data_IF_863033835106
#
_entry.id   IF_863033835106
#
_cell.length_a   1.000
_cell.length_b   1.000
_cell.length_c   1.000
_cell.angle_alpha   90.00
_cell.angle_beta   90.00
_cell.angle_gamma   90.00
#
_symmetry.space_group_name_H-M   'P 1'
#
loop_
_entity.id
_entity.type
_entity.pdbx_description
1 polymer ?
#
# COMPACT_ATOMS: atom_id res chain seq x y z
N UNK A 1 59.99 48.30 33.63
CA UNK A 1 60.06 47.97 32.01
C UNK A 1 58.60 48.13 32.00
N UNK A 2 57.99 48.53 30.79
CA UNK A 2 56.59 48.42 30.04
C UNK A 2 56.45 47.35 29.85
N UNK A 3 55.06 47.04 29.64
CA UNK A 3 54.44 46.29 28.25
C UNK A 3 53.40 45.17 29.10
N UNK A 4 51.85 45.91 28.89
CA UNK A 4 51.11 46.05 27.90
C UNK A 4 49.87 44.77 27.40
N UNK A 5 48.67 44.72 28.02
CA UNK A 5 48.07 44.03 26.95
C UNK A 5 47.42 42.38 27.17
N UNK A 6 46.39 41.64 27.58
CA UNK A 6 44.99 41.69 27.00
C UNK A 6 44.04 41.25 27.81
N UNK A 7 42.96 41.69 27.93
CA UNK A 7 41.91 41.10 28.31
C UNK A 7 41.39 40.20 27.24
N UNK A 8 40.42 39.37 28.04
CA UNK A 8 39.64 38.36 27.44
C UNK A 8 38.29 38.49 28.23
N UNK A 9 37.21 38.50 27.96
CA UNK A 9 35.77 38.57 28.27
C UNK A 9 35.02 37.32 27.76
N UNK A 10 34.84 36.46 28.19
CA UNK A 10 34.55 34.80 28.46
C UNK A 10 32.67 35.43 28.36
N UNK A 11 31.76 35.41 27.47
CA UNK A 11 30.70 35.99 27.56
C UNK A 11 29.90 34.42 27.16
N UNK A 12 29.51 33.74 28.07
CA UNK A 12 28.33 32.26 28.02
C UNK A 12 27.29 33.16 28.45
N UNK A 13 26.52 32.78 27.49
CA UNK A 13 24.62 32.51 28.01
C UNK A 13 23.71 32.11 27.08
N UNK A 14 23.51 30.86 26.91
CA UNK A 14 21.37 30.51 26.72
C UNK A 14 20.98 31.32 25.19
N UNK A 15 21.28 30.26 24.24
CA UNK A 15 20.57 29.84 23.47
C UNK A 15 19.37 28.65 23.31
N UNK A 16 18.43 28.94 24.24
CA UNK A 16 17.48 27.79 24.25
C UNK A 16 16.67 27.48 22.48
N UNK A 17 17.46 26.05 22.61
CA UNK A 17 16.95 25.23 21.54
C UNK A 17 15.82 24.29 21.81
N UNK A 18 14.68 24.85 21.02
CA UNK A 18 13.63 24.13 21.06
C UNK A 18 13.44 23.21 19.78
N UNK A 19 13.89 22.11 20.60
CA UNK A 19 14.07 20.61 19.68
C UNK A 19 12.21 20.33 19.34
N UNK A 20 12.04 21.04 18.24
CA UNK A 20 10.77 20.59 17.60
C UNK A 20 10.96 19.40 17.19
N UNK A 21 10.83 18.17 17.59
CA UNK A 21 10.11 16.80 17.42
C UNK A 21 9.69 16.83 15.79
N UNK A 22 9.69 17.35 14.96
CA UNK A 22 8.95 16.73 13.56
C UNK A 22 8.85 15.31 14.11
N UNK A 23 7.65 14.66 13.98
CA UNK A 23 7.55 13.48 13.93
C UNK A 23 7.39 12.89 12.45
N UNK A 24 8.74 12.04 12.34
CA UNK A 24 9.00 11.60 11.21
C UNK A 24 7.61 10.86 10.30
N UNK A 25 7.05 11.59 9.18
CA UNK A 25 5.85 10.93 8.54
C UNK A 25 5.90 9.67 8.56
N UNK A 26 5.45 9.16 9.28
CA UNK A 26 5.94 6.96 9.34
C UNK A 26 5.59 6.90 7.24
N UNK A 27 6.23 6.67 6.66
CA UNK A 27 6.35 6.77 5.42
C UNK A 27 5.02 5.71 4.89
N UNK A 28 3.69 6.65 5.01
CA UNK A 28 2.68 6.31 4.40
C UNK A 28 2.42 5.69 3.11
N UNK A 29 3.98 5.24 2.42
CA UNK A 29 3.58 5.09 1.21
C UNK A 29 3.61 3.36 1.20
N UNK A 30 2.84 2.34 0.36
CA UNK A 30 3.00 1.14 0.35
C UNK A 30 3.52 0.83 -1.51
N UNK A 31 4.58 0.50 -2.04
CA UNK A 31 5.79 0.23 -2.82
C UNK A 31 5.08 -1.25 -3.17
N UNK A 32 4.31 -1.54 -4.76
CA UNK A 32 4.39 -2.82 -4.89
C UNK A 32 5.52 -3.10 -5.27
N UNK A 33 6.22 -4.22 -5.17
CA UNK A 33 7.47 -4.71 -5.62
C UNK A 33 7.26 -6.16 -5.83
N UNK A 34 8.57 -6.27 -6.37
CA UNK A 34 8.75 -7.79 -7.27
C UNK A 34 9.28 -8.37 -8.64
N UNK A 35 9.24 -9.83 -8.90
CA UNK A 35 9.65 -9.49 -10.28
C UNK A 35 8.68 -10.95 -10.71
N UNK A 36 9.04 -11.69 -11.94
CA UNK A 36 8.56 -12.55 -12.33
C UNK A 36 10.10 -13.61 -12.87
N UNK A 37 9.49 -14.89 -12.64
CA UNK A 37 10.92 -15.75 -13.15
C UNK A 37 9.77 -17.16 -13.84
N UNK A 38 10.20 -16.60 -15.57
CA UNK A 38 9.58 -18.45 -16.09
C UNK A 38 11.19 -19.42 -16.19
N UNK A 39 11.04 -20.46 -16.16
CA UNK A 39 11.86 -21.79 -16.54
C UNK A 39 10.81 -22.51 -17.37
N UNK A 40 10.76 -23.11 -18.62
CA UNK A 40 10.27 -23.98 -19.26
C UNK A 40 10.51 -25.20 -18.28
N UNK A 41 9.15 -25.83 -18.49
CA UNK A 41 8.85 -27.12 -17.67
C UNK A 41 9.61 -27.69 -16.14
N UNK A 42 9.83 -26.38 -15.48
CA UNK A 42 10.52 -26.09 -14.44
C UNK A 42 10.08 -25.49 -13.25
N UNK A 43 9.75 -23.95 -13.51
CA UNK A 43 9.37 -22.99 -12.70
C UNK A 43 8.20 -21.84 -13.56
N UNK A 44 7.39 -21.47 -12.77
CA UNK A 44 6.52 -20.00 -12.82
C UNK A 44 6.79 -19.37 -11.25
N UNK A 45 7.55 -18.78 -10.97
CA UNK A 45 7.39 -17.65 -9.93
C UNK A 45 6.90 -15.94 -9.55
N UNK A 46 6.23 -15.84 -9.47
CA UNK A 46 6.20 -14.46 -8.86
C UNK A 46 6.23 -13.81 -7.89
N UNK A 47 7.55 -12.53 -7.44
CA UNK A 47 7.27 -12.56 -6.24
C UNK A 47 6.78 -11.56 -5.78
N UNK A 48 5.76 -11.11 -6.70
CA UNK A 48 4.82 -9.76 -6.00
C UNK A 48 4.37 -9.56 -4.60
N UNK A 49 4.68 -8.51 -4.08
CA UNK A 49 4.25 -7.99 -2.77
C UNK A 49 3.95 -6.40 -2.42
N UNK A 50 3.29 -6.29 -1.21
CA UNK A 50 3.05 -4.86 -0.73
C UNK A 50 4.20 -5.07 -0.15
N UNK A 51 4.95 -3.64 0.37
CA UNK A 51 5.62 -3.13 0.89
C UNK A 51 6.29 -1.79 1.42
N UNK A 52 6.35 -0.61 2.60
CA UNK A 52 6.22 -1.92 3.59
C UNK A 52 4.77 -2.55 4.12
N UNK A 53 4.96 -2.85 5.03
CA UNK A 53 3.94 -4.08 5.70
C UNK A 53 4.36 -4.79 6.94
N UNK A 54 3.22 -5.09 8.19
CA UNK A 54 1.72 -4.58 8.45
C UNK A 54 2.00 -2.81 8.23
N UNK A 55 0.95 -2.29 8.05
CA UNK A 55 0.40 -0.54 8.36
C UNK A 55 -0.05 -0.94 9.50
N UNK A 56 0.63 0.54 10.70
CA UNK A 56 -0.39 1.35 11.62
C UNK A 56 -0.79 2.56 11.25
N UNK A 57 -1.80 2.24 11.56
CA UNK A 57 -1.89 4.31 11.53
C UNK A 57 -3.20 4.04 12.29
N UNK A 58 -3.95 5.44 11.92
CA UNK A 58 -5.06 6.44 12.39
C UNK A 58 -6.37 6.30 12.02
N UNK A 59 -7.58 5.85 12.07
CA UNK A 59 -8.92 6.68 11.47
C UNK A 59 -8.40 8.14 11.03
N UNK A 60 -8.69 8.62 10.02
CA UNK A 60 -8.58 9.89 9.11
C UNK A 60 -7.02 9.51 8.43
N UNK A 61 -6.15 8.86 8.50
CA UNK A 61 -4.43 9.26 7.72
C UNK A 61 -4.97 8.63 6.53
N UNK A 62 -4.00 9.00 5.82
CA UNK A 62 -4.25 8.68 4.27
C UNK A 62 -3.22 8.45 3.92
N UNK A 63 -3.26 6.77 3.11
CA UNK A 63 -2.17 5.98 2.90
C UNK A 63 -1.77 5.81 1.26
N UNK A 64 -0.65 5.87 0.75
CA UNK A 64 -0.70 5.89 -0.88
C UNK A 64 -0.34 4.20 -1.17
N UNK A 65 -0.82 3.65 -2.33
CA UNK A 65 -0.18 3.07 -2.67
C UNK A 65 0.11 3.16 -3.93
N UNK A 66 1.47 2.29 -4.52
CA UNK A 66 2.39 2.58 -5.64
C UNK A 66 2.70 1.61 -6.27
N UNK A 67 2.97 1.73 -7.67
CA UNK A 67 3.20 0.39 -8.45
C UNK A 67 4.20 1.33 -9.74
N UNK A 68 5.80 1.35 -9.26
CA UNK A 68 6.44 2.42 -9.92
C UNK A 68 6.89 1.62 -11.25
N UNK A 69 7.40 -0.08 -11.12
CA UNK A 69 8.47 -0.85 -11.34
C UNK A 69 7.75 -2.36 -11.94
N UNK A 70 6.59 -2.48 -11.32
CA UNK A 70 6.18 -4.14 -11.66
C UNK A 70 5.24 -4.06 -12.84
N UNK A 71 5.41 -4.86 -14.17
CA UNK A 71 5.05 -4.74 -14.93
C UNK A 71 3.49 -5.28 -15.15
N UNK A 72 2.96 -5.85 -13.78
CA UNK A 72 0.98 -6.24 -13.76
C UNK A 72 0.77 -5.16 -13.23
N UNK A 73 -0.92 -4.83 -13.40
CA UNK A 73 -1.52 -4.30 -12.60
C UNK A 73 -2.06 -4.92 -11.42
N UNK A 74 -2.17 -4.39 -10.57
CA UNK A 74 -2.23 -5.16 -9.22
C UNK A 74 -4.03 -4.35 -8.25
N UNK A 75 -4.41 -4.80 -7.44
CA UNK A 75 -6.11 -4.54 -6.71
C UNK A 75 -5.10 -4.42 -5.36
N UNK A 76 -5.69 -3.82 -4.38
CA UNK A 76 -5.92 -3.29 -3.16
C UNK A 76 -7.54 -3.40 -2.77
N UNK A 77 -7.72 -4.83 -2.43
CA UNK A 77 -9.02 -5.44 -1.87
C UNK A 77 -9.27 -5.56 -0.76
N UNK A 78 -9.76 -4.91 0.40
CA UNK A 78 -10.38 -5.58 1.79
C UNK A 78 -11.16 -6.68 1.58
N UNK A 79 -10.84 -7.46 2.61
CA UNK A 79 -11.07 -8.68 2.64
C UNK A 79 -11.35 -9.63 3.97
N UNK A 80 -12.28 -10.49 4.23
CA UNK A 80 -12.17 -11.30 5.79
C UNK A 80 -10.53 -11.70 6.00
N UNK A 81 -10.60 -11.58 7.07
CA UNK A 81 -9.11 -12.76 7.61
C UNK A 81 -8.93 -14.42 7.06
N UNK A 82 -10.12 -14.75 6.97
CA UNK A 82 -10.36 -16.12 6.78
C UNK A 82 -10.72 -16.28 5.28
N UNK A 83 -10.34 -15.41 4.38
CA UNK A 83 -10.74 -14.99 2.70
C UNK A 83 -9.11 -15.23 2.17
N UNK A 84 -8.45 -14.72 3.44
CA UNK A 84 -6.81 -14.70 2.83
C UNK A 84 -6.02 -16.15 2.03
N UNK A 85 -5.74 -16.18 1.02
CA UNK A 85 -5.34 -17.81 0.78
C UNK A 85 -3.90 -18.17 1.94
N UNK A 86 -4.07 -19.37 2.32
CA UNK A 86 -3.12 -19.86 3.34
C UNK A 86 -2.16 -20.67 2.32
N UNK A 87 -2.72 -21.35 1.30
CA UNK A 87 -2.22 -22.54 0.72
C UNK A 87 -1.79 -21.79 -0.82
N UNK A 88 -0.78 -22.65 -1.80
CA UNK A 88 -1.15 -22.70 -3.22
C UNK A 88 -2.54 -23.06 -3.59
N UNK A 89 -2.98 -24.09 -3.40
CA UNK A 89 -4.25 -24.36 -3.33
C UNK A 89 -5.38 -23.56 -3.76
N UNK A 90 -4.87 -22.60 -2.44
CA UNK A 90 -5.99 -21.29 -2.08
C UNK A 90 -5.57 -20.62 -3.11
N UNK A 91 -4.40 -20.27 -3.22
CA UNK A 91 -3.91 -18.78 -4.63
C UNK A 91 -4.72 -19.37 -5.34
N UNK A 92 -4.68 -20.29 -6.32
CA UNK A 92 -4.96 -20.82 -7.52
C UNK A 92 -6.82 -20.57 -7.42
N UNK A 93 -7.19 -21.30 -6.32
CA UNK A 93 -8.79 -21.46 -6.10
C UNK A 93 -9.37 -20.29 -5.58
N UNK A 94 -9.04 -19.39 -5.58
CA UNK A 94 -9.41 -18.43 -4.65
C UNK A 94 -10.77 -17.22 -5.35
N UNK A 95 -11.55 -18.01 -4.57
CA UNK A 95 -12.88 -17.79 -4.71
C UNK A 95 -13.19 -15.91 -4.68
N UNK A 96 -12.92 -15.48 -3.44
CA UNK A 96 -13.40 -14.25 -3.32
C UNK A 96 -12.29 -13.49 -4.61
N UNK A 97 -11.23 -13.54 -5.09
CA UNK A 97 -10.40 -13.22 -5.71
C UNK A 97 -11.68 -12.85 -7.18
N UNK A 98 -11.82 -14.25 -7.71
CA UNK A 98 -13.08 -14.14 -8.71
C UNK A 98 -13.83 -13.33 -8.34
N UNK A 99 -15.00 -13.40 -7.71
CA UNK A 99 -15.76 -12.49 -7.02
C UNK A 99 -15.66 -11.01 -7.34
N UNK A 100 -14.42 -10.59 -6.35
CA UNK A 100 -13.81 -9.20 -6.48
C UNK A 100 -13.36 -8.57 -8.16
N UNK A 101 -12.90 -9.57 -9.10
CA UNK A 101 -12.55 -9.57 -10.50
C UNK A 101 -13.93 -9.00 -11.16
N UNK A 102 -14.64 -10.00 -11.03
CA UNK A 102 -16.23 -10.36 -11.59
C UNK A 102 -17.16 -8.73 -10.94
N UNK A 103 -16.75 -8.38 -9.92
CA UNK A 103 -17.25 -7.14 -9.61
C UNK A 103 -16.35 -5.60 -9.98
N UNK A 104 -15.39 -5.96 -10.64
CA UNK A 104 -14.40 -4.61 -10.91
C UNK A 104 -15.03 -5.03 -12.54
N UNK A 105 -15.79 -5.57 -12.94
CA UNK A 105 -16.13 -5.79 -14.26
C UNK A 105 -14.94 -6.77 -15.19
N UNK A 106 -14.54 -7.29 -14.30
CA UNK A 106 -12.59 -8.14 -14.87
C UNK A 106 -13.30 -9.88 -15.31
N UNK A 107 -13.27 -10.18 -16.24
CA UNK A 107 -13.86 -11.48 -16.95
C UNK A 107 -12.19 -12.19 -17.22
N UNK A 108 -12.62 -13.55 -18.33
CA UNK A 108 -12.16 -14.72 -18.41
C UNK A 108 -11.15 -13.57 -19.93
N UNK A 109 -11.88 -13.18 -20.34
CA UNK A 109 -11.19 -12.32 -21.45
C UNK A 109 -10.79 -11.01 -21.27
N UNK A 110 -10.93 -10.37 -19.86
CA UNK A 110 -9.95 -8.97 -19.49
C UNK A 110 -11.27 -7.96 -18.73
N UNK A 111 -11.05 -6.92 -18.69
CA UNK A 111 -12.15 -5.84 -18.79
C UNK A 111 -13.09 -5.77 -19.65
N UNK A 112 -14.38 -5.83 -18.99
CA UNK A 112 -15.74 -6.07 -19.78
C UNK A 112 -16.57 -4.10 -20.19
N UNK A 113 -17.50 -4.06 -20.62
CA UNK A 113 -17.98 -3.06 -20.77
C UNK A 113 -18.95 -2.31 -19.25
N UNK A 114 -18.63 -3.18 -18.51
CA UNK A 114 -19.06 -2.33 -16.78
C UNK A 114 -17.70 -2.33 -15.83
N UNK A 115 -16.34 -2.68 -16.63
CA UNK A 115 -15.54 -2.41 -15.92
C UNK A 115 -15.37 -1.19 -14.86
N UNK A 116 -15.00 -1.36 -13.66
CA UNK A 116 -15.47 0.15 -12.97
C UNK A 116 -13.78 -0.80 -12.26
N UNK A 117 -13.01 0.86 -11.79
CA UNK A 117 -11.55 0.71 -11.21
C UNK A 117 -11.72 0.77 -9.85
N UNK A 118 -12.84 1.17 -9.00
CA UNK A 118 -13.02 0.85 -7.89
C UNK A 118 -14.43 0.88 -6.92
N UNK A 119 -14.40 -0.02 -6.32
CA UNK A 119 -15.66 -0.51 -5.70
C UNK A 119 -15.54 -0.05 -4.13
N UNK A 120 -17.08 -0.39 -3.75
CA UNK A 120 -17.71 0.28 -2.03
C UNK A 120 -17.29 2.07 -1.98
N UNK A 121 -16.46 2.11 -0.74
CA UNK A 121 -15.97 3.08 -0.42
C UNK A 121 -15.06 3.61 -0.57
N UNK A 122 -14.00 2.98 -1.33
CA UNK A 122 -12.86 3.23 -2.06
C UNK A 122 -13.21 4.02 -3.23
N UNK A 123 -14.48 3.92 -4.05
CA UNK A 123 -15.09 5.22 -5.16
C UNK A 123 -14.78 6.39 -3.99
N UNK A 124 -15.28 6.49 -3.43
CA UNK A 124 -15.33 7.92 -2.36
C UNK A 124 -13.92 8.49 -1.73
N UNK A 125 -12.07 7.49 -2.16
CA UNK A 125 -11.00 7.81 -1.58
C UNK A 125 -11.03 6.93 -0.33
N UNK A 126 -11.70 6.57 0.52
CA UNK A 126 -11.72 5.82 1.36
C UNK A 126 -11.97 4.26 1.80
N UNK A 127 -11.38 3.61 2.40
CA UNK A 127 -10.82 2.28 2.77
C UNK A 127 -11.21 2.16 4.25
N UNK A 128 -12.47 1.27 4.41
CA UNK A 128 -13.57 0.93 5.96
C UNK A 128 -13.64 -0.30 5.96
N UNK A 129 -14.10 -1.11 5.18
CA UNK A 129 -14.81 -2.21 5.44
C UNK A 129 -14.31 -3.29 3.93
N UNK A 130 -14.78 -4.58 4.50
CA UNK A 130 -14.74 -5.61 3.35
C UNK A 130 -15.61 -4.92 1.89
N UNK A 131 -14.67 -5.44 0.78
CA UNK A 131 -15.79 -4.87 -0.68
C UNK A 131 -15.13 -3.59 -0.73
N UNK A 132 -14.72 -3.17 -0.13
CA UNK A 132 -13.95 -1.88 -0.88
C UNK A 132 -12.88 -2.29 -1.57
N UNK A 133 -12.47 -2.04 -2.45
CA UNK A 133 -10.85 -2.18 -3.51
C UNK A 133 -11.16 -1.10 -4.70
N UNK A 134 -9.49 -0.75 -4.97
CA UNK A 134 -9.44 -0.55 -6.47
C UNK A 134 -8.22 -1.26 -6.80
N UNK A 135 -8.27 -0.65 -8.31
CA UNK A 135 -6.93 -1.21 -9.18
C UNK A 135 -6.00 -0.23 -9.43
N UNK A 136 -4.47 -0.81 -9.41
CA UNK A 136 -3.40 -0.16 -9.75
C UNK A 136 -2.75 -0.18 -10.69
N UNK A 137 -2.60 0.69 -11.66
CA UNK A 137 -2.11 0.20 -13.11
C UNK A 137 -0.08 -0.17 -13.01
N UNK A 138 0.45 -0.54 -14.26
CA UNK A 138 1.33 -0.65 -14.39
C UNK A 138 2.70 0.37 -15.10
N UNK A 139 3.61 0.13 -15.30
CA UNK A 139 4.37 1.12 -16.57
C UNK A 139 4.94 0.33 -17.31
N UNK A 140 4.01 -0.84 -17.91
CA UNK A 140 3.83 -1.72 -19.12
C UNK A 140 2.19 -1.49 -19.79
N UNK A 141 1.16 -0.73 -19.08
CA UNK A 141 0.40 -0.19 -19.51
C UNK A 141 -0.29 0.95 -19.09
N UNK A 142 0.55 1.95 -19.61
CA UNK A 142 0.36 3.20 -19.35
C UNK A 142 -0.86 4.17 -20.06
N UNK A 143 -1.59 4.28 -18.87
CA UNK A 143 -2.75 5.45 -19.64
C UNK A 143 -3.90 4.67 -19.12
N UNK A 144 -4.21 3.46 -18.63
CA UNK A 144 -5.45 2.42 -18.56
C UNK A 144 -5.32 2.79 -16.93
N UNK A 145 -4.99 2.91 -16.20
CA UNK A 145 -5.04 2.49 -14.73
C UNK A 145 -3.92 3.58 -13.81
N UNK A 146 -4.41 4.51 -12.78
CA UNK A 146 -3.10 5.07 -12.27
C UNK A 146 -2.23 4.13 -11.88
N UNK A 147 -0.62 4.53 -12.06
CA UNK A 147 0.27 3.71 -11.12
C UNK A 147 0.50 4.01 -9.25
N UNK A 148 -0.52 5.14 -8.85
CA UNK A 148 -0.31 5.82 -7.56
C UNK A 148 -1.71 5.89 -7.52
N UNK A 149 -2.49 5.55 -6.03
CA UNK A 149 -3.75 5.76 -5.85
C UNK A 149 -3.32 5.99 -4.08
N UNK A 150 -4.00 7.16 -3.65
CA UNK A 150 -4.12 7.25 -2.06
C UNK A 150 -5.29 7.13 -1.98
N UNK A 151 -5.58 6.82 -0.47
CA UNK A 151 -6.85 6.04 0.25
C UNK A 151 -6.99 7.04 1.37
N UNK A 152 -8.41 7.51 1.92
CA UNK A 152 -8.22 7.93 3.50
C UNK A 152 -8.35 6.36 4.17
N UNK A 153 -7.95 5.45 5.77
CA UNK A 153 -8.66 4.77 6.17
C UNK A 153 -9.54 5.29 6.89
N UNK A 154 -10.47 4.86 6.52
CA UNK A 154 -11.82 5.50 7.50
C UNK A 154 -12.69 4.11 8.37
N UNK A 155 -11.74 2.86 8.50
CA UNK A 155 -12.43 2.02 9.54
C UNK A 155 -12.04 2.66 11.13
N UNK A 156 -12.65 2.05 11.94
CA UNK A 156 -12.91 2.49 13.57
C UNK A 156 -11.57 2.31 13.85
N UNK A 157 -11.44 2.97 14.77
CA UNK A 157 -9.95 2.54 15.63
C UNK A 157 -10.31 1.15 16.33
N UNK A 158 -9.29 0.21 16.51
CA UNK A 158 -9.30 -0.89 17.21
C UNK A 158 -9.40 -1.88 16.12
N UNK A 159 -9.66 -1.68 14.48
CA UNK A 159 -10.22 -2.46 13.86
C UNK A 159 -8.83 -2.90 13.06
N UNK A 160 -8.47 -4.22 12.53
CA UNK A 160 -7.76 -4.29 11.38
C UNK A 160 -8.59 -4.67 10.05
N UNK A 161 -7.68 -4.17 8.79
CA UNK A 161 -7.82 -4.62 7.93
C UNK A 161 -7.32 -5.38 7.10
N UNK A 162 -7.63 -6.91 6.46
CA UNK A 162 -7.05 -7.49 6.02
C UNK A 162 -7.41 -7.22 4.38
N UNK A 163 -6.16 -7.10 3.38
CA UNK A 163 -6.36 -7.13 1.90
C UNK A 163 -5.02 -7.76 1.31
N UNK A 164 -6.02 -8.27 0.14
CA UNK A 164 -4.95 -9.04 -0.84
C UNK A 164 -5.09 -8.17 -2.11
N UNK A 165 -4.17 -9.17 -3.32
CA UNK A 165 -4.75 -8.45 -4.42
C UNK A 165 -5.05 -9.73 -5.30
N UNK A 166 -6.28 -9.18 -5.84
CA UNK A 166 -7.33 -10.48 -6.43
C UNK A 166 -6.44 -10.87 -7.79
N UNK A 167 -6.24 -10.03 -8.37
CA UNK A 167 -4.82 -10.29 -9.62
C UNK A 167 -3.84 -11.57 -9.18
N UNK A 168 -3.51 -11.12 -7.92
CA UNK A 168 -1.88 -12.05 -7.30
C UNK A 168 -2.74 -12.82 -5.79
N UNK A 169 -2.85 -13.65 -6.09
CA UNK A 169 -3.88 -13.83 -4.54
C UNK A 169 -2.72 -14.50 -3.59
N UNK A 170 -1.41 -14.41 -3.62
CA UNK A 170 -0.28 -14.17 -2.83
C UNK A 170 -0.10 -12.96 -2.07
N UNK A 171 -0.20 -12.01 -2.77
CA UNK A 171 0.28 -10.69 -2.42
C UNK A 171 -1.08 -10.00 -1.11
N UNK A 172 -0.30 -9.97 -0.43
CA UNK A 172 -1.35 -10.05 1.41
C UNK A 172 -0.84 -9.06 1.82
N UNK A 173 -1.55 -7.83 2.68
CA UNK A 173 -1.45 -7.28 3.52
C UNK A 173 -2.17 -6.64 4.90
N UNK A 174 -1.82 -6.15 5.83
CA UNK A 174 -2.46 -5.73 6.67
C UNK A 174 -2.94 -3.94 7.08
N UNK A 175 -3.66 -3.66 7.79
CA UNK A 175 -3.63 -2.69 8.19
C UNK A 175 -4.44 -2.57 9.46
N UNK A 176 -3.41 -2.26 10.71
CA UNK A 176 -3.96 -1.48 11.95
C UNK A 176 -4.24 -0.50 12.28
N UNK A 177 -5.80 -0.12 12.74
CA UNK A 177 -6.25 1.10 13.36
C UNK A 177 -6.06 1.37 14.62
N UNK A 178 -5.55 2.59 14.92
CA UNK A 178 -5.55 3.05 16.40
C UNK A 178 -6.03 4.30 16.27
#
# INVERSE_FOLDING_TARGET
>A
MRRFVVLVLSALLGAGSSIVLVGADSDRTITIRGDERFVANTIIQATFRFSPGPLVVKSGDAVTWTNPATPEPHSISIVNQGDLPASVEDVFMCSVCNDILTAHGIGPGGPGPSFTPVLGNAAAHQLQAVGDSFLIGSSSMPGFLPTSVTETITAQSGSTLYYLCAIHPWMQGTISVN
#
